data_IF_657358370166
#
_entry.id   IF_657358370166
#
_cell.length_a   1.000
_cell.length_b   1.000
_cell.length_c   1.000
_cell.angle_alpha   90.00
_cell.angle_beta   90.00
_cell.angle_gamma   90.00
#
_symmetry.space_group_name_H-M   'P 1'
#
loop_
_entity.id
_entity.type
_entity.pdbx_description
1 polymer ?
#
# COMPACT_ATOMS: atom_id res chain seq x y z
N UNK A 1 5.83 8.13 -26.25
CA UNK A 1 6.00 7.51 -25.46
C UNK A 1 4.04 7.07 -24.75
N UNK A 2 3.80 5.44 -24.45
CA UNK A 2 2.51 5.68 -24.39
C UNK A 2 2.34 6.03 -23.01
N UNK A 3 1.21 6.72 -22.34
CA UNK A 3 0.51 6.91 -21.10
C UNK A 3 -0.12 5.58 -20.21
N UNK A 4 0.17 5.01 -19.51
CA UNK A 4 -0.91 4.22 -18.88
C UNK A 4 -1.61 5.13 -17.44
N UNK A 5 -2.50 4.97 -17.65
CA UNK A 5 -3.76 5.00 -16.50
C UNK A 5 -4.04 4.49 -15.46
N UNK A 6 -4.18 4.33 -14.36
CA UNK A 6 -4.02 4.04 -13.08
C UNK A 6 -5.54 4.27 -12.51
N UNK A 7 -6.56 3.54 -12.22
CA UNK A 7 -7.42 3.54 -11.94
C UNK A 7 -8.20 2.88 -10.00
N UNK A 8 -7.79 3.66 -9.37
CA UNK A 8 -8.18 3.60 -8.02
C UNK A 8 -9.27 2.24 -7.73
N UNK A 9 -8.98 1.31 -7.17
CA UNK A 9 -9.91 0.36 -7.05
C UNK A 9 -10.68 -0.08 -5.37
N UNK A 10 -10.47 0.80 -4.64
CA UNK A 10 -10.62 1.26 -3.12
C UNK A 10 -9.76 2.37 -2.61
N UNK A 11 -10.24 2.32 -1.08
CA UNK A 11 -9.19 3.58 -0.95
C UNK A 11 -8.65 2.93 0.94
N UNK A 12 -7.80 3.29 1.64
CA UNK A 12 -7.45 2.88 2.97
C UNK A 12 -8.05 3.92 3.95
N UNK A 13 -8.54 3.90 4.96
CA UNK A 13 -9.28 4.19 6.17
C UNK A 13 -8.96 3.99 7.25
N UNK A 14 -7.60 4.71 7.64
CA UNK A 14 -6.41 4.51 8.70
C UNK A 14 -6.43 5.58 9.64
N UNK A 15 -6.22 5.15 11.33
CA UNK A 15 -5.72 6.12 12.16
C UNK A 15 -4.71 7.39 11.71
N UNK A 16 -3.59 6.62 10.70
CA UNK A 16 -2.69 7.74 10.21
C UNK A 16 -2.69 8.76 9.58
N UNK A 17 -2.91 9.57 9.97
CA UNK A 17 -3.19 10.86 8.99
C UNK A 17 -1.92 11.93 8.49
N UNK A 18 -0.49 11.53 8.69
CA UNK A 18 0.40 11.89 8.35
C UNK A 18 1.54 11.72 8.65
N UNK A 19 2.64 12.03 8.09
CA UNK A 19 3.75 11.62 8.65
C UNK A 19 4.63 11.47 9.73
N UNK A 20 4.32 12.20 10.73
CA UNK A 20 4.64 12.57 12.12
C UNK A 20 4.07 10.91 12.70
N UNK A 21 2.50 10.40 12.51
CA UNK A 21 2.09 9.17 12.90
C UNK A 21 2.52 7.96 12.40
N UNK A 22 3.09 7.63 11.11
CA UNK A 22 3.25 6.74 10.49
C UNK A 22 4.84 6.21 10.63
N UNK A 23 4.48 4.86 10.79
CA UNK A 23 5.79 4.33 11.10
C UNK A 23 6.41 4.22 9.71
N UNK A 24 7.39 3.75 10.03
CA UNK A 24 8.21 3.76 8.45
C UNK A 24 7.80 2.84 7.72
N UNK A 25 7.59 1.29 7.90
CA UNK A 25 7.19 0.03 7.39
C UNK A 25 5.92 -0.54 8.36
N UNK A 26 5.31 -1.66 7.73
CA UNK A 26 4.25 -2.25 8.34
C UNK A 26 4.83 -2.88 9.40
N UNK A 27 5.87 -3.57 9.83
CA UNK A 27 6.49 -4.01 10.95
C UNK A 27 6.82 -3.62 12.00
N UNK A 28 7.15 -2.02 11.57
CA UNK A 28 7.53 -1.68 12.68
C UNK A 28 6.64 -0.64 13.56
N UNK A 29 5.33 -1.60 14.09
CA UNK A 29 4.43 -1.22 14.62
C UNK A 29 3.16 -0.15 13.94
N UNK A 30 2.95 -0.84 12.47
CA UNK A 30 1.59 0.18 11.83
C UNK A 30 0.45 -0.59 12.16
N UNK A 31 -0.52 0.05 12.28
CA UNK A 31 -1.92 -0.27 13.03
C UNK A 31 -2.50 -0.92 11.68
N UNK A 32 -3.59 -1.96 12.04
CA UNK A 32 -4.28 -2.46 11.14
C UNK A 32 -5.51 -1.03 10.75
N UNK A 33 -5.98 -1.83 9.33
CA UNK A 33 -6.70 -0.65 8.38
C UNK A 33 -8.04 -0.96 8.09
N UNK A 34 -9.17 0.02 7.34
CA UNK A 34 -9.97 -0.58 6.94
C UNK A 34 -9.28 -0.53 5.19
N UNK A 35 -9.34 -1.23 4.32
CA UNK A 35 -9.68 -0.92 2.85
C UNK A 35 -11.05 -1.29 2.26
N UNK A 36 -11.27 -0.31 2.17
CA UNK A 36 -12.89 0.06 1.44
C UNK A 36 -12.56 -0.05 -0.32
N UNK A 37 -13.29 -1.13 -1.06
CA UNK A 37 -13.17 -1.21 -2.57
C UNK A 37 -14.22 -0.35 -2.81
N UNK A 38 -14.42 0.02 -3.47
CA UNK A 38 -15.48 0.47 -4.62
C UNK A 38 -16.59 -0.71 -5.11
N UNK A 39 -17.70 0.10 -4.86
CA UNK A 39 -18.90 -1.06 -4.94
C UNK A 39 -18.55 -2.04 -6.40
N UNK A 40 -18.42 -1.08 -7.30
CA UNK A 40 -17.97 -1.48 -8.79
C UNK A 40 -17.07 -2.97 -8.89
N UNK A 41 -16.04 -3.50 -8.18
CA UNK A 41 -14.87 -3.81 -7.47
C UNK A 41 -15.50 -5.01 -6.97
N UNK A 42 -16.17 -4.84 -6.20
CA UNK A 42 -16.99 -6.18 -5.36
C UNK A 42 -16.90 -7.21 -5.39
N UNK A 43 -17.44 -7.34 -6.13
CA UNK A 43 -17.18 -8.94 -6.70
C UNK A 43 -15.94 -9.98 -7.27
N UNK A 44 -14.49 -8.88 -7.11
CA UNK A 44 -13.33 -9.28 -7.21
C UNK A 44 -13.11 -9.92 -5.58
N UNK A 45 -13.96 -9.11 -4.55
CA UNK A 45 -13.39 -9.89 -3.55
C UNK A 45 -13.68 -11.96 -3.23
N UNK A 46 -14.61 -12.38 -4.13
CA UNK A 46 -14.80 -13.32 -3.89
C UNK A 46 -13.86 -13.85 -3.84
N UNK A 47 -14.30 -15.43 -2.70
CA UNK A 47 -12.63 -16.54 -2.61
C UNK A 47 -11.88 -15.73 -1.44
N UNK A 48 -11.84 -14.32 -0.83
CA UNK A 48 -11.13 -14.32 0.20
C UNK A 48 -11.72 -13.83 1.50
N UNK A 49 -11.04 -14.80 2.64
CA UNK A 49 -10.42 -15.19 3.96
C UNK A 49 -10.11 -14.45 5.17
N UNK A 50 -10.71 -14.47 6.33
CA UNK A 50 -9.58 -14.35 7.01
C UNK A 50 -8.80 -15.12 7.36
N UNK A 51 -7.49 -13.99 7.98
CA UNK A 51 -6.30 -15.20 7.77
C UNK A 51 -5.30 -15.12 6.40
N UNK A 52 -5.85 -14.52 5.18
CA UNK A 52 -5.20 -14.73 3.88
C UNK A 52 -4.27 -13.66 3.89
N UNK A 53 -3.29 -13.91 3.57
CA UNK A 53 -2.06 -13.00 3.31
C UNK A 53 -2.03 -12.27 1.69
N UNK A 54 -2.37 -11.07 1.91
CA UNK A 54 -2.54 -10.53 0.56
C UNK A 54 -0.78 -9.11 0.24
N UNK A 55 -0.78 -8.85 -0.86
CA UNK A 55 0.02 -7.97 -1.26
C UNK A 55 -0.95 -6.61 -1.68
N UNK A 56 -1.40 -6.09 -0.81
CA UNK A 56 -2.15 -4.30 -1.18
C UNK A 56 -0.85 -3.20 -2.07
N UNK A 57 -1.38 -2.76 -3.49
CA UNK A 57 -0.38 -1.85 -4.23
C UNK A 57 -0.84 -0.09 -3.65
N UNK A 58 -0.63 0.36 -3.37
CA UNK A 58 -1.64 1.74 -3.43
C UNK A 58 -0.80 2.56 -4.51
N UNK A 59 -1.39 3.91 -4.66
CA UNK A 59 -1.00 5.09 -5.18
C UNK A 59 -0.09 6.14 -3.77
N UNK A 60 0.83 6.22 -4.06
CA UNK A 60 1.55 6.91 -2.74
C UNK A 60 0.99 8.64 -3.42
N UNK A 61 0.12 9.27 -3.35
CA UNK A 61 -0.92 10.41 -4.44
C UNK A 61 -0.11 11.24 -3.57
N UNK A 62 0.68 11.79 -2.48
CA UNK A 62 1.34 12.91 -2.14
C UNK A 62 3.20 12.77 -2.42
N UNK A 63 3.82 11.69 -2.84
CA UNK A 63 4.88 11.92 -3.17
C UNK A 63 5.12 12.22 -3.66
N UNK A 64 6.59 12.87 -4.02
CA UNK A 64 7.53 13.20 -4.95
C UNK A 64 7.77 12.39 -6.43
N UNK A 65 7.75 12.78 -7.17
CA UNK A 65 7.86 12.06 -8.70
C UNK A 65 9.01 11.97 -9.18
N UNK A 66 9.69 12.81 -9.41
CA UNK A 66 10.81 14.00 -9.87
C UNK A 66 12.48 13.20 -9.18
N UNK A 67 12.03 12.49 -7.61
CA UNK A 67 13.20 11.86 -7.14
C UNK A 67 13.96 10.67 -7.67
N UNK A 68 14.98 10.32 -7.85
CA UNK A 68 15.63 10.00 -8.59
C UNK A 68 17.10 8.71 -7.09
N UNK A 69 16.97 9.96 -6.61
CA UNK A 69 18.25 9.40 -5.73
C UNK A 69 17.87 10.21 -3.88
N UNK A 70 18.26 9.62 -3.24
CA UNK A 70 17.77 10.24 -1.84
C UNK A 70 19.07 9.70 -0.42
N UNK A 71 19.27 10.15 0.35
CA UNK A 71 19.58 9.43 1.57
C UNK A 71 18.53 7.97 2.13
N UNK A 72 18.64 6.96 2.55
CA UNK A 72 17.62 6.16 2.95
C UNK A 72 17.15 6.70 4.12
N UNK A 73 15.93 6.73 4.38
CA UNK A 73 15.04 7.40 5.82
C UNK A 73 15.34 8.18 5.91
N UNK A 74 15.93 9.44 4.92
CA UNK A 74 15.87 10.51 5.27
C UNK A 74 17.29 11.01 6.36
N UNK A 75 18.13 10.13 6.52
CA UNK A 75 19.57 10.07 6.93
C UNK A 75 20.61 9.97 6.38
N UNK A 76 20.97 11.72 6.80
CA UNK A 76 22.40 11.95 5.98
C UNK A 76 23.78 11.00 6.08
N UNK A 77 23.29 9.95 7.51
CA UNK A 77 25.07 9.56 7.72
C UNK A 77 24.40 8.02 6.66
N UNK A 78 23.79 7.97 5.79
CA UNK A 78 23.45 6.66 5.12
C UNK A 78 24.25 7.56 3.89
N UNK A 79 24.41 6.25 3.22
CA UNK A 79 25.02 6.86 1.32
C UNK A 79 23.93 7.12 0.58
N UNK A 80 24.25 8.38 -0.51
CA UNK A 80 23.29 8.60 -1.53
C UNK A 80 22.80 7.51 -2.25
N UNK A 81 21.77 6.90 -2.17
CA UNK A 81 21.27 5.90 -3.04
C UNK A 81 20.03 5.56 -4.04
N UNK A 82 20.35 5.31 -5.03
CA UNK A 82 18.94 5.14 -6.14
C UNK A 82 17.47 4.77 -5.74
N UNK A 83 16.37 5.72 -6.13
CA UNK A 83 15.28 5.34 -5.56
C UNK A 83 14.72 3.78 -5.71
N UNK A 84 15.17 3.41 -6.77
CA UNK A 84 14.82 1.82 -7.30
C UNK A 84 15.50 1.42 -6.60
N UNK A 85 16.35 0.93 -5.32
CA UNK A 85 17.22 0.20 -4.67
C UNK A 85 16.76 0.36 -3.47
N UNK A 86 15.77 1.50 -3.03
CA UNK A 86 15.44 1.63 -1.86
C UNK A 86 14.07 1.20 -1.72
N UNK A 87 13.25 1.78 -0.73
CA UNK A 87 11.56 1.68 -0.26
C UNK A 87 11.39 3.09 -0.12
N UNK A 88 11.96 4.17 -0.79
CA UNK A 88 11.60 5.12 -1.00
C UNK A 88 10.40 5.64 -1.32
N UNK A 89 9.05 6.35 -0.99
CA UNK A 89 7.44 6.73 -1.87
C UNK A 89 7.78 7.38 -2.82
N UNK A 90 9.14 8.87 -2.20
CA UNK A 90 9.45 9.87 -3.36
C UNK A 90 10.23 9.11 -4.84
N UNK A 91 9.38 8.63 -5.56
CA UNK A 91 9.95 7.94 -6.69
C UNK A 91 8.88 8.36 -8.02
N UNK A 92 9.49 7.59 -9.32
CA UNK A 92 9.05 7.88 -10.65
C UNK A 92 7.13 7.91 -10.61
N UNK A 93 7.15 6.52 -10.40
CA UNK A 93 5.65 6.01 -10.05
C UNK A 93 5.77 5.46 -8.88
N UNK A 94 4.79 6.23 -7.89
CA UNK A 94 5.42 6.00 -6.36
C UNK A 94 4.30 5.02 -5.97
N UNK A 95 4.51 4.09 -6.32
CA UNK A 95 3.59 2.58 -6.23
C UNK A 95 4.11 2.13 -4.68
N UNK A 96 3.11 1.91 -3.74
CA UNK A 96 3.54 1.28 -2.63
C UNK A 96 2.81 -0.22 -2.85
N UNK A 97 3.78 -0.63 -1.56
CA UNK A 97 4.12 -2.51 -1.83
C UNK A 97 3.91 -2.76 -0.37
N UNK A 98 2.51 -3.25 -0.06
CA UNK A 98 2.06 -3.60 1.66
C UNK A 98 1.86 -5.30 1.66
N UNK A 99 2.22 -5.75 2.33
CA UNK A 99 2.48 -7.46 2.76
C UNK A 99 1.30 -7.03 3.99
N UNK A 100 0.23 -7.47 4.26
CA UNK A 100 -0.74 -7.56 4.86
C UNK A 100 -1.73 -9.28 5.06
N UNK A 101 -2.45 -8.94 6.21
CA UNK A 101 -3.07 -9.94 6.60
C UNK A 101 -4.33 -9.35 6.60
N UNK A 102 -5.25 -10.20 6.02
CA UNK A 102 -6.77 -9.88 6.25
C UNK A 102 -7.48 -10.41 7.35
N UNK A 103 -7.78 -9.69 8.27
CA UNK A 103 -8.22 -9.36 9.75
C UNK A 103 -9.82 -9.88 9.85
N UNK A 104 -10.52 -9.20 9.00
CA UNK A 104 -12.23 -8.91 9.35
C UNK A 104 -12.73 -8.76 7.41
N UNK A 105 -13.67 -8.89 7.08
CA UNK A 105 -14.26 -8.86 6.14
C UNK A 105 -15.98 -8.31 6.62
N UNK A 106 -16.42 -7.35 5.91
CA UNK A 106 -17.60 -6.52 6.02
C UNK A 106 -17.97 -5.94 4.72
N UNK A 107 -19.00 -6.84 3.68
CA UNK A 107 -19.34 -6.08 2.75
C UNK A 107 -18.42 -6.43 2.00
N UNK A 108 -18.33 -4.50 1.34
CA UNK A 108 -16.86 -4.73 0.74
C UNK A 108 -15.48 -3.86 1.08
N UNK A 109 -15.81 -3.91 2.48
CA UNK A 109 -14.48 -3.76 3.46
C UNK A 109 -14.16 -4.75 4.05
N UNK A 110 -12.90 -4.63 3.71
CA UNK A 110 -11.38 -5.74 4.19
C UNK A 110 -10.58 -4.50 5.50
N UNK A 111 -10.45 -5.89 6.78
CA UNK A 111 -9.77 -5.18 7.78
C UNK A 111 -8.65 -5.94 7.66
N UNK A 112 -7.64 -5.26 7.08
CA UNK A 112 -5.96 -5.48 6.81
C UNK A 112 -4.66 -4.42 7.60
N UNK A 113 -3.76 -5.33 7.84
CA UNK A 113 -2.61 -4.92 8.31
C UNK A 113 -1.87 -6.04 8.83
N UNK A 114 -0.39 -5.09 9.11
CA UNK A 114 -0.25 -4.07 9.48
C UNK A 114 0.16 -3.31 8.36
N UNK A 115 -0.22 -2.37 8.05
CA UNK A 115 -0.25 -0.92 6.82
C UNK A 115 0.06 0.53 7.23
N UNK A 116 0.91 0.96 7.25
CA UNK A 116 1.71 2.04 7.22
C UNK A 116 0.62 3.39 6.33
N UNK A 117 -0.02 2.89 5.44
CA UNK A 117 -0.57 3.89 4.62
C UNK A 117 -1.74 5.07 5.20
N UNK A 118 -1.36 6.19 4.40
CA UNK A 118 -2.26 7.18 5.11
C UNK A 118 -4.12 7.16 5.11
N UNK A 119 -4.53 7.42 5.76
CA UNK A 119 -6.42 7.58 5.44
C UNK A 119 -6.23 8.68 3.87
N UNK A 120 -6.97 8.04 2.95
CA UNK A 120 -7.52 8.14 1.86
C UNK A 120 -6.55 7.78 0.99
N UNK A 121 -5.70 6.84 1.40
CA UNK A 121 -4.62 6.67 -0.05
C UNK A 121 -5.33 5.66 -0.54
N UNK A 122 -5.22 5.71 -1.76
CA UNK A 122 -5.45 5.29 -3.16
C UNK A 122 -4.83 3.63 -3.29
N UNK A 123 -5.73 2.88 -3.32
CA UNK A 123 -5.85 1.08 -3.78
C UNK A 123 -5.80 1.15 -4.77
N UNK A 124 -4.77 0.54 -6.16
CA UNK A 124 -4.60 0.54 -7.22
C UNK A 124 -4.70 -1.42 -7.48
N UNK A 125 -4.11 -1.89 -6.67
CA UNK A 125 -4.05 -3.30 -6.99
C UNK A 125 -4.20 -4.29 -5.92
N UNK A 126 -4.78 -5.58 -5.67
CA UNK A 126 -4.39 -6.51 -4.59
C UNK A 126 -4.30 -7.87 -5.23
N UNK A 127 -3.14 -8.23 -4.34
CA UNK A 127 -2.71 -9.82 -4.83
C UNK A 127 -2.59 -10.73 -3.86
N UNK A 128 -3.11 -11.91 -3.73
CA UNK A 128 -2.23 -12.69 -2.71
C UNK A 128 -1.08 -13.15 -2.77
N UNK A 129 -0.46 -12.73 -1.38
CA UNK A 129 0.92 -12.66 -1.08
C UNK A 129 1.91 -14.44 -1.68
N UNK A 130 0.44 -15.30 -1.22
CA UNK A 130 0.95 -16.86 -1.93
C UNK A 130 0.46 -16.88 -3.63
N UNK A 131 1.24 -17.69 -3.95
CA UNK A 131 0.80 -18.46 -5.72
C UNK A 131 0.02 -19.84 -4.93
N UNK A 132 -0.26 -20.31 -4.06
CA UNK A 132 -1.59 -21.17 -3.80
C UNK A 132 -2.66 -20.73 -4.31
N UNK A 133 -2.53 -19.82 -4.32
CA UNK A 133 -4.38 -18.83 -4.88
C UNK A 133 -4.12 -19.37 -6.35
N UNK A 134 -3.26 -19.31 -6.66
CA UNK A 134 -2.95 -19.56 -8.70
C UNK A 134 -3.60 -21.09 -9.02
N UNK A 135 -3.99 -22.02 -7.87
CA UNK A 135 -3.66 -23.50 -8.41
C UNK A 135 -3.87 -24.30 -7.13
#
# INVERSE_FOLDING_TARGET
MNSYTLEPIGFIRSTVKGREDAPRQGPEGAPDAWLEIEPQFAKALLGMEVGHELMVITWLHKAKRDVLRGHPRSDESRPVTGVFYTRSPARPNPLGLHPVTVRAIKGTRLKIGPIEAFDGTPVVDIKSASTRADG
#
